data_IF_321969003063
#
_entry.id   IF_321969003063
#
_cell.length_a   1.000
_cell.length_b   1.000
_cell.length_c   1.000
_cell.angle_alpha   90.00
_cell.angle_beta   90.00
_cell.angle_gamma   90.00
#
_symmetry.space_group_name_H-M   'P 1'
#
loop_
_entity.id
_entity.type
_entity.pdbx_description
1 polymer ?
#
# COMPACT_ATOMS: atom_id res chain seq x y z
N UNK A 1 3.80 13.59 -25.79
CA UNK A 1 5.30 13.79 -24.61
C UNK A 1 4.18 14.47 -23.57
N UNK A 2 3.65 14.01 -22.41
CA UNK A 2 2.80 14.28 -21.36
C UNK A 2 2.09 12.82 -20.71
N UNK A 3 2.18 12.09 -21.61
CA UNK A 3 1.37 10.76 -21.00
C UNK A 3 1.14 10.23 -19.30
N UNK A 4 2.80 10.64 -18.41
CA UNK A 4 2.94 10.21 -17.06
C UNK A 4 2.23 11.06 -16.23
N UNK A 5 2.61 12.11 -17.22
CA UNK A 5 2.09 13.60 -16.27
C UNK A 5 0.70 13.56 -16.01
N UNK A 6 -0.04 13.20 -16.97
CA UNK A 6 -1.42 13.20 -17.03
C UNK A 6 -2.25 11.86 -16.42
N UNK A 7 -1.30 10.51 -16.39
CA UNK A 7 -1.66 9.66 -16.06
C UNK A 7 -1.62 9.52 -14.33
N UNK A 8 -0.47 9.97 -13.67
CA UNK A 8 -0.17 9.69 -12.57
C UNK A 8 0.40 11.16 -11.69
N UNK A 9 0.58 11.95 -12.61
CA UNK A 9 1.35 13.06 -11.75
C UNK A 9 0.26 14.54 -11.60
N UNK A 10 -0.76 14.47 -12.28
CA UNK A 10 -1.60 15.61 -12.73
C UNK A 10 -2.52 15.28 -11.38
N UNK A 11 -3.01 14.09 -11.40
CA UNK A 11 -4.11 13.57 -10.03
C UNK A 11 -3.29 13.84 -8.57
N UNK A 12 -2.53 14.00 -8.42
CA UNK A 12 -1.35 14.03 -7.14
C UNK A 12 -2.40 15.14 -6.40
N UNK A 13 -3.40 15.13 -5.44
CA UNK A 13 -3.66 15.68 -4.61
C UNK A 13 -3.02 16.95 -3.60
N UNK A 14 -3.05 17.83 -4.01
CA UNK A 14 -2.45 19.15 -2.93
C UNK A 14 -3.31 18.65 -1.38
N UNK A 15 -2.94 18.36 -0.48
CA UNK A 15 -3.43 18.57 0.95
C UNK A 15 -3.99 19.95 1.14
N UNK A 16 -5.24 20.24 1.46
CA UNK A 16 -5.98 21.71 1.49
C UNK A 16 -5.91 21.91 2.84
N UNK A 17 -6.22 20.44 3.74
CA UNK A 17 -6.41 20.82 5.00
C UNK A 17 -5.01 21.29 5.94
N UNK A 18 -4.89 22.13 7.49
CA UNK A 18 -4.13 22.47 7.87
C UNK A 18 -3.50 21.37 8.74
N UNK A 19 -2.55 20.70 8.99
CA UNK A 19 -2.23 20.09 9.91
C UNK A 19 -0.96 20.48 10.91
N UNK A 20 -1.15 20.77 12.49
CA UNK A 20 -0.39 21.29 13.17
C UNK A 20 0.48 20.20 13.20
N UNK A 21 1.53 19.98 12.71
CA UNK A 21 2.81 18.54 12.75
C UNK A 21 3.31 18.77 13.74
N UNK A 22 3.10 20.24 14.78
CA UNK A 22 4.77 20.20 15.73
C UNK A 22 3.78 20.20 17.05
N UNK A 23 2.18 19.75 17.73
CA UNK A 23 1.76 19.11 18.29
C UNK A 23 1.47 17.61 18.16
N UNK A 24 1.69 16.86 16.85
CA UNK A 24 1.53 15.72 16.96
C UNK A 24 2.78 14.74 17.29
N UNK A 25 2.19 14.03 18.42
CA UNK A 25 3.64 12.89 18.26
C UNK A 25 3.64 11.74 17.50
N UNK A 26 5.35 12.45 16.77
CA UNK A 26 5.40 11.62 15.54
C UNK A 26 6.69 10.50 15.74
N UNK A 27 6.63 9.82 17.31
CA UNK A 27 7.61 9.15 17.57
C UNK A 27 7.48 7.89 16.83
N UNK A 28 6.13 7.44 16.42
CA UNK A 28 6.29 5.75 15.26
C UNK A 28 6.87 6.00 14.23
N UNK A 29 7.32 7.53 13.51
CA UNK A 29 7.85 7.39 12.61
C UNK A 29 9.48 6.76 12.74
N UNK A 30 9.83 6.58 14.09
CA UNK A 30 11.31 6.79 14.27
C UNK A 30 11.64 4.80 13.59
N UNK A 31 12.85 4.46 13.21
CA UNK A 31 12.96 3.28 12.13
C UNK A 31 12.50 2.01 13.22
N UNK A 32 12.98 1.94 14.43
CA UNK A 32 12.43 0.77 15.15
C UNK A 32 10.89 0.63 15.70
N UNK A 33 10.27 2.15 15.94
CA UNK A 33 9.10 2.00 15.85
C UNK A 33 7.83 1.73 14.65
N UNK A 34 8.78 2.43 13.59
CA UNK A 34 7.95 2.23 12.14
C UNK A 34 7.63 0.78 12.15
N UNK A 35 8.80 0.47 12.14
CA UNK A 35 8.52 -1.09 11.81
C UNK A 35 7.53 -2.03 12.39
N UNK A 36 7.79 -1.89 13.54
CA UNK A 36 6.29 -2.79 14.44
C UNK A 36 5.07 -1.96 14.08
N UNK A 37 5.09 -0.79 14.19
CA UNK A 37 3.66 0.39 14.04
C UNK A 37 2.92 -0.73 12.49
N UNK A 38 4.55 -0.36 11.54
CA UNK A 38 3.67 -0.86 10.25
C UNK A 38 2.88 -2.19 10.22
N UNK A 39 3.96 -3.23 10.88
CA UNK A 39 3.59 -4.54 11.02
C UNK A 39 2.30 -5.13 11.44
N UNK A 40 1.79 -4.58 12.84
CA UNK A 40 0.63 -4.61 13.55
C UNK A 40 -0.43 -3.63 12.09
N UNK A 41 -0.16 -3.29 11.64
CA UNK A 41 -1.35 -2.65 10.86
C UNK A 41 -1.68 -3.24 9.29
N UNK A 42 -0.36 -4.00 9.17
CA UNK A 42 -0.68 -4.55 7.92
C UNK A 42 -1.38 -6.11 8.33
N UNK A 43 -0.99 -6.64 9.47
CA UNK A 43 -1.32 -7.79 9.79
C UNK A 43 -2.67 -7.73 10.15
N UNK A 44 -3.36 -6.58 10.71
CA UNK A 44 -4.74 -6.63 11.41
C UNK A 44 -5.24 -6.44 10.10
N UNK A 45 -4.85 -6.37 8.81
CA UNK A 45 -5.67 -6.27 7.62
C UNK A 45 -6.33 -7.89 7.34
N UNK A 46 -7.80 -7.04 6.50
CA UNK A 46 -8.15 -8.48 6.23
C UNK A 46 -7.88 -9.40 4.90
N UNK A 47 -7.24 -10.59 4.91
CA UNK A 47 -6.66 -11.15 3.60
C UNK A 47 -8.12 -11.35 2.68
N UNK A 48 -7.22 -10.61 0.84
CA UNK A 48 -7.77 -11.12 0.47
C UNK A 48 -7.37 -12.03 -0.86
N UNK A 49 -7.76 -13.06 -1.09
CA UNK A 49 -6.81 -14.13 -1.96
C UNK A 49 -7.61 -14.43 -3.13
N UNK A 50 -6.73 -14.61 -4.35
CA UNK A 50 -7.20 -15.68 -5.58
C UNK A 50 -7.33 -14.75 -7.12
N UNK A 51 -7.78 -14.80 -8.02
CA UNK A 51 -7.68 -14.36 -9.32
C UNK A 51 -8.92 -12.94 -8.90
N UNK A 52 -9.74 -13.12 -8.33
CA UNK A 52 -10.81 -12.14 -8.14
C UNK A 52 -10.35 -11.23 -6.57
N UNK A 53 -9.42 -11.40 -5.90
CA UNK A 53 -8.82 -10.50 -5.31
C UNK A 53 -9.40 -8.59 -4.64
N UNK A 54 -8.76 -8.40 -6.02
CA UNK A 54 -9.56 -7.07 -6.15
C UNK A 54 -10.43 -7.07 -5.90
N UNK A 55 -11.79 -7.75 -6.57
CA UNK A 55 -13.21 -7.87 -6.41
C UNK A 55 -13.73 -7.91 -5.06
N UNK A 56 -12.78 -8.92 -4.37
CA UNK A 56 -13.10 -9.33 -2.88
C UNK A 56 -12.75 -7.84 -1.57
N UNK A 57 -11.47 -7.03 -2.22
CA UNK A 57 -11.55 -6.07 -1.77
C UNK A 57 -12.49 -5.10 -1.68
N UNK A 58 -12.82 -5.13 -2.42
CA UNK A 58 -13.83 -4.10 -2.43
C UNK A 58 -15.32 -4.15 -1.35
N UNK A 59 -15.64 -5.45 -1.35
CA UNK A 59 -16.43 -5.66 -0.59
C UNK A 59 -16.25 -6.66 1.01
N UNK A 60 -15.06 -6.11 1.38
CA UNK A 60 -13.82 -6.23 2.58
C UNK A 60 -14.79 -5.15 3.43
N UNK A 61 -15.20 -4.83 4.58
CA UNK A 61 -15.15 -4.05 5.44
C UNK A 61 -13.60 -4.17 6.09
N UNK A 62 -13.60 -2.58 6.43
CA UNK A 62 -12.16 -2.12 6.85
C UNK A 62 -10.62 -2.51 5.99
N UNK A 63 -10.23 -2.45 6.84
CA UNK A 63 -8.38 -2.35 5.85
C UNK A 63 -8.13 -3.92 5.11
N UNK A 64 -7.87 -3.82 3.99
CA UNK A 64 -7.64 -5.09 3.50
C UNK A 64 -6.11 -5.45 2.56
N UNK A 65 -5.37 -6.79 2.86
CA UNK A 65 -4.00 -7.10 2.28
C UNK A 65 -4.41 -7.85 0.97
N UNK A 66 -3.51 -7.97 0.36
CA UNK A 66 -3.67 -8.85 -1.01
C UNK A 66 -1.37 -8.55 -1.32
N UNK A 67 -1.47 -10.14 -1.24
CA UNK A 67 -0.04 -10.54 -2.09
C UNK A 67 -0.30 -10.57 -3.10
N UNK A 68 0.81 -9.83 -3.55
CA UNK A 68 1.33 -10.11 -5.05
C UNK A 68 2.25 -11.28 -5.53
N UNK A 69 2.35 -12.21 -6.28
CA UNK A 69 3.93 -12.96 -6.69
C UNK A 69 4.89 -12.75 -6.89
N UNK A 70 4.62 -11.66 -8.43
CA UNK A 70 6.08 -10.91 -8.91
C UNK A 70 5.58 -9.83 -8.95
N UNK A 71 6.42 -9.31 -10.04
CA UNK A 71 6.44 -7.90 -10.71
C UNK A 71 5.14 -7.79 -11.85
N UNK A 72 4.72 -9.07 -12.04
CA UNK A 72 3.78 -8.73 -13.19
C UNK A 72 2.36 -8.79 -12.62
N UNK A 73 2.31 -9.82 -11.49
CA UNK A 73 1.12 -9.71 -10.57
C UNK A 73 0.86 -8.77 -10.10
N UNK A 74 2.10 -7.27 -9.59
CA UNK A 74 2.15 -6.29 -8.56
C UNK A 74 1.49 -5.68 -10.01
N UNK A 75 1.78 -5.58 -11.35
CA UNK A 75 1.10 -4.06 -12.16
C UNK A 75 0.00 -4.68 -12.39
N UNK A 76 -0.41 -5.88 -12.87
CA UNK A 76 -1.68 -6.66 -12.97
C UNK A 76 -2.58 -6.23 -12.00
N UNK A 77 -2.17 -6.00 -10.62
CA UNK A 77 -3.40 -5.59 -9.72
C UNK A 77 -3.16 -3.96 -9.80
N UNK A 78 -1.99 -3.19 -9.53
CA UNK A 78 -1.96 -2.50 -9.57
C UNK A 78 -2.69 -1.20 -10.72
N UNK A 79 -2.66 -1.75 -12.10
CA UNK A 79 -3.66 -1.04 -12.92
C UNK A 79 -4.83 -1.56 -12.75
N UNK A 80 -5.57 -2.65 -12.19
CA UNK A 80 -7.19 -2.33 -11.73
C UNK A 80 -7.67 -1.57 -10.57
N UNK A 81 -7.00 -0.98 -9.58
CA UNK A 81 -6.80 0.10 -8.54
C UNK A 81 -6.22 1.25 -8.77
N UNK A 82 -5.83 1.50 -10.65
CA UNK A 82 -5.87 2.52 -11.14
C UNK A 82 -4.48 3.37 -10.13
N UNK A 83 -3.45 2.30 -9.87
CA UNK A 83 -2.50 3.04 -8.85
C UNK A 83 -1.07 3.25 -9.75
N UNK A 84 -0.28 4.00 -9.33
CA UNK A 84 0.82 3.07 -10.34
C UNK A 84 1.71 1.55 -10.05
N UNK A 85 2.15 1.78 -11.27
CA UNK A 85 2.46 0.38 -11.66
C UNK A 85 4.08 0.29 -11.78
N UNK A 86 4.92 1.54 -11.30
CA UNK A 86 6.07 1.27 -11.93
C UNK A 86 6.57 1.17 -10.43
N UNK A 87 8.36 0.40 -10.87
CA UNK A 87 9.38 0.10 -10.07
C UNK A 87 10.19 0.72 -10.99
N UNK A 88 11.35 0.91 -9.64
CA UNK A 88 12.57 1.67 -9.64
C UNK A 88 13.83 0.24 -9.07
N UNK A 89 14.60 0.22 -9.31
CA UNK A 89 15.56 -0.94 -9.09
C UNK A 89 14.71 -2.42 -8.59
N UNK A 90 14.38 -2.71 -8.66
CA UNK A 90 13.21 -3.91 -8.02
C UNK A 90 12.52 -3.42 -7.06
N UNK A 91 11.56 -2.24 -6.72
CA UNK A 91 11.47 -1.68 -5.63
C UNK A 91 10.10 -0.88 -5.96
N UNK A 92 8.80 -1.23 -5.79
CA UNK A 92 7.45 -0.45 -6.35
C UNK A 92 7.39 0.93 -5.62
N UNK A 93 6.62 2.02 -6.39
CA UNK A 93 6.95 3.45 -6.01
C UNK A 93 6.55 3.20 -4.74
N UNK A 94 6.36 3.85 -3.78
CA UNK A 94 5.89 3.97 -2.30
C UNK A 94 5.62 3.05 -1.69
N UNK A 95 6.79 2.11 -1.86
CA UNK A 95 6.72 0.79 -0.77
C UNK A 95 7.84 0.80 0.33
N UNK A 96 7.41 0.28 1.26
CA UNK A 96 8.32 0.13 2.58
C UNK A 96 8.36 -1.65 2.36
N UNK A 97 9.52 -2.30 2.70
CA UNK A 97 9.90 -3.32 2.91
C UNK A 97 8.92 -3.98 2.14
N UNK A 98 8.57 -3.90 0.49
CA UNK A 98 7.73 -4.46 -0.75
C UNK A 98 6.04 -4.49 -0.05
N UNK A 99 5.53 -3.76 1.02
CA UNK A 99 4.17 -3.22 0.96
C UNK A 99 3.78 -1.85 0.48
N UNK A 100 3.29 -1.90 -0.76
CA UNK A 100 2.61 -0.65 -1.19
C UNK A 100 1.28 -0.34 -0.58
N UNK A 101 1.28 0.34 0.37
CA UNK A 101 -0.36 1.37 0.41
C UNK A 101 -1.04 2.23 -0.09
N UNK A 102 -2.14 2.00 -0.12
CA UNK A 102 -3.31 3.66 -0.85
C UNK A 102 -4.56 3.12 -0.12
N UNK A 103 -5.26 4.15 -0.43
CA UNK A 103 -6.37 4.31 0.10
C UNK A 103 -7.28 4.21 -1.16
N UNK A 104 -8.12 3.53 -1.79
CA UNK A 104 -9.49 3.21 -2.65
C UNK A 104 -10.71 3.41 -2.14
N UNK A 105 -11.32 4.63 -2.88
CA UNK A 105 -12.97 5.14 -3.00
C UNK A 105 -13.34 5.71 -1.86
N UNK A 106 -12.82 4.83 -0.52
CA UNK A 106 -12.92 5.05 0.82
C UNK A 106 -11.84 5.53 1.69
N UNK A 107 -12.06 5.64 2.81
CA UNK A 107 -10.69 6.15 4.04
C UNK A 107 -10.26 4.31 4.27
N UNK A 108 -10.69 3.33 3.94
CA UNK A 108 -9.95 2.07 4.17
C UNK A 108 -8.95 2.08 2.79
N UNK A 109 -7.53 1.40 3.44
CA UNK A 109 -6.36 0.91 3.30
C UNK A 109 -5.92 -0.45 2.40
N UNK A 110 -5.69 -0.36 1.36
CA UNK A 110 -5.24 -1.60 0.65
C UNK A 110 -4.03 -1.88 0.95
N UNK A 111 -3.27 -2.95 1.47
CA UNK A 111 -2.14 -3.17 1.53
C UNK A 111 -1.72 -4.16 -0.02
N UNK A 112 -0.75 -3.78 -1.00
CA UNK A 112 -0.13 -4.89 -2.01
C UNK A 112 1.30 -5.62 -0.96
N UNK A 113 0.86 -6.86 -0.37
CA UNK A 113 1.84 -7.20 -0.17
C UNK A 113 3.07 -8.17 -1.13
N UNK A 114 4.42 -7.33 -1.15
CA UNK A 114 5.64 -8.55 -2.30
C UNK A 114 5.43 -9.71 -1.12
N UNK A 115 6.16 -10.92 -1.90
CA UNK A 115 6.66 -12.21 -1.75
C UNK A 115 7.15 -12.28 -0.04
N UNK A 116 8.56 -11.49 -0.14
CA UNK A 116 9.39 -11.31 1.01
C UNK A 116 8.74 -10.25 2.12
N UNK A 117 7.26 -9.18 2.09
CA UNK A 117 7.06 -8.44 2.84
C UNK A 117 6.88 -9.55 4.02
N UNK A 118 6.13 -10.49 4.45
CA UNK A 118 5.76 -10.83 5.64
C UNK A 118 6.91 -11.25 6.62
N UNK A 119 8.50 -11.88 5.88
CA UNK A 119 9.20 -12.00 6.69
C UNK A 119 9.91 -10.78 7.41
N UNK A 120 10.06 -9.89 5.60
CA UNK A 120 10.72 -8.90 6.73
C UNK A 120 9.86 -7.44 7.32
N UNK A 121 8.82 -8.34 7.71
CA UNK A 121 7.35 -7.12 9.09
C UNK A 121 7.58 -8.53 10.01
N UNK A 122 8.24 -9.46 10.11
CA UNK A 122 8.01 -10.67 10.91
C UNK A 122 6.08 -10.87 11.33
N UNK A 123 5.65 -10.70 10.38
CA UNK A 123 4.07 -11.54 10.43
C UNK A 123 3.68 -12.91 9.60
N UNK A 124 4.90 -13.57 9.41
CA UNK A 124 4.83 -14.97 8.31
C UNK A 124 3.45 -15.46 8.91
N UNK A 125 2.76 -15.62 10.02
CA UNK A 125 2.14 -16.32 10.39
C UNK A 125 0.13 -15.72 10.44
N UNK A 126 0.17 -14.57 9.95
CA UNK A 126 -1.10 -13.88 9.97
C UNK A 126 -1.81 -13.74 8.06
#
# INVERSE_FOLDING_TARGET
>A
MGQFFKQYLEPIKLNDVHVDWKSMDLAYLMEDKYLSYFAKIVSDAKPAYGADAVLKAFNIDGDVRIQYNDQADFERIARQFGVFEEWKDGIPRTAYKGVVVFRHQTHRRIFLLGPDSPRLLGIEHV
#
